data_IF_311046873713
#
_entry.id   IF_311046873713
#
_cell.length_a   1.000
_cell.length_b   1.000
_cell.length_c   1.000
_cell.angle_alpha   90.00
_cell.angle_beta   90.00
_cell.angle_gamma   90.00
#
_symmetry.space_group_name_H-M   'P 1'
#
loop_
_entity.id
_entity.type
_entity.pdbx_description
1 polymer ?
#
# COMPACT_ATOMS: atom_id res chain seq x y z
N UNK A 1 47.87 -11.11 -16.85
CA UNK A 1 47.34 -10.41 -15.33
C UNK A 1 45.74 -10.37 -15.44
N UNK A 2 44.80 -10.61 -14.71
CA UNK A 2 43.61 -11.03 -14.38
C UNK A 2 42.88 -10.19 -13.05
N UNK A 3 41.97 -9.89 -13.56
CA UNK A 3 41.21 -8.97 -12.53
C UNK A 3 40.12 -9.68 -12.26
N UNK A 4 39.44 -9.42 -10.78
CA UNK A 4 38.28 -10.81 -10.70
C UNK A 4 38.21 -9.62 -9.08
N UNK A 5 37.09 -9.20 -8.99
CA UNK A 5 36.32 -8.65 -7.60
C UNK A 5 35.17 -9.67 -7.29
N UNK A 6 35.19 -9.54 -5.76
CA UNK A 6 34.40 -9.92 -4.85
C UNK A 6 33.43 -9.38 -3.79
N UNK A 7 31.88 -9.32 -3.18
CA UNK A 7 31.77 -8.58 -2.03
C UNK A 7 32.62 -9.10 -0.78
N UNK A 8 32.35 -8.15 0.05
CA UNK A 8 33.00 -8.76 1.35
C UNK A 8 32.22 -9.85 1.61
N UNK A 9 32.70 -10.51 2.32
CA UNK A 9 32.32 -11.93 2.77
C UNK A 9 32.50 -13.18 1.84
N UNK A 10 32.94 -12.82 0.69
CA UNK A 10 33.43 -14.04 -0.22
C UNK A 10 34.52 -14.01 -0.19
N UNK A 11 34.80 -15.55 -1.38
CA UNK A 11 36.31 -15.80 -1.29
C UNK A 11 36.68 -16.23 -2.71
N UNK A 12 37.53 -16.27 -3.49
CA UNK A 12 38.24 -16.38 -4.52
C UNK A 12 39.40 -17.50 -3.78
N UNK A 13 39.38 -18.85 -4.71
CA UNK A 13 39.89 -19.86 -4.28
C UNK A 13 40.90 -20.21 -5.95
N UNK A 14 41.98 -19.77 -5.45
CA UNK A 14 43.27 -20.49 -6.83
C UNK A 14 44.29 -21.15 -6.67
N UNK A 15 44.76 -22.39 -6.90
CA UNK A 15 45.83 -23.14 -6.50
C UNK A 15 46.09 -23.54 -5.04
N UNK A 16 44.62 -23.70 -4.16
CA UNK A 16 44.94 -24.09 -2.89
C UNK A 16 44.81 -22.70 -1.66
N UNK A 17 45.03 -21.76 -2.96
CA UNK A 17 45.22 -20.53 -1.54
C UNK A 17 43.53 -19.82 -1.60
N UNK A 18 43.47 -19.17 -0.16
CA UNK A 18 41.96 -18.81 -0.51
C UNK A 18 42.57 -17.10 -0.43
N UNK A 19 41.80 -16.22 -1.10
CA UNK A 19 41.60 -15.14 -1.11
C UNK A 19 40.12 -14.18 -1.06
N UNK A 20 40.40 -13.40 -0.20
CA UNK A 20 39.28 -12.12 0.50
C UNK A 20 39.64 -11.24 0.95
N UNK A 21 40.79 -10.59 0.70
CA UNK A 21 41.43 -9.20 0.32
C UNK A 21 41.65 -8.41 -0.68
N UNK A 22 41.64 -7.36 -0.89
CA UNK A 22 42.10 -6.37 -1.79
C UNK A 22 43.49 -6.72 -2.29
N UNK A 23 43.98 -7.33 -3.17
CA UNK A 23 45.64 -7.00 -3.07
C UNK A 23 45.86 -7.23 -4.93
N UNK A 24 47.17 -7.72 -5.24
CA UNK A 24 48.12 -8.24 -6.22
C UNK A 24 48.65 -9.94 -6.12
N UNK A 25 47.81 -10.58 -5.96
CA UNK A 25 48.60 -11.72 -5.72
C UNK A 25 49.39 -12.62 -7.26
N UNK A 26 50.56 -12.64 -6.93
CA UNK A 26 51.15 -13.65 -7.87
C UNK A 26 50.99 -15.43 -7.61
N UNK A 27 51.06 -16.12 -8.65
CA UNK A 27 51.56 -17.05 -8.59
C UNK A 27 52.16 -17.92 -9.37
N UNK A 28 52.84 -18.56 -9.07
CA UNK A 28 54.12 -19.19 -9.80
C UNK A 28 53.44 -20.55 -9.96
N UNK A 29 53.16 -21.09 -11.61
CA UNK A 29 53.11 -22.44 -12.13
C UNK A 29 54.11 -22.98 -12.72
N UNK A 30 54.61 -24.13 -12.32
CA UNK A 30 55.31 -25.25 -13.45
C UNK A 30 55.06 -25.82 -13.93
N UNK A 31 55.16 -26.23 -15.23
CA UNK A 31 54.42 -27.08 -16.16
C UNK A 31 55.00 -28.51 -15.86
N UNK A 32 55.40 -29.26 -16.76
CA UNK A 32 55.46 -30.56 -16.72
C UNK A 32 56.77 -30.87 -17.10
N UNK A 33 57.16 -29.97 -17.83
CA UNK A 33 58.28 -29.94 -18.81
C UNK A 33 59.25 -29.11 -18.48
N UNK A 34 58.88 -28.34 -16.90
CA UNK A 34 59.97 -27.72 -16.03
C UNK A 34 60.15 -25.72 -16.52
N UNK A 35 58.41 -25.92 -17.54
CA UNK A 35 58.74 -23.97 -17.99
C UNK A 35 58.33 -23.19 -16.79
N UNK A 36 58.42 -22.12 -15.81
CA UNK A 36 57.94 -21.50 -15.35
C UNK A 36 56.80 -20.58 -15.90
N UNK A 37 55.49 -20.08 -15.28
CA UNK A 37 54.91 -19.49 -15.64
C UNK A 37 54.22 -18.72 -14.21
N UNK A 38 53.98 -17.68 -14.52
CA UNK A 38 53.50 -16.68 -13.32
C UNK A 38 52.29 -16.07 -14.10
N UNK A 39 51.06 -16.15 -13.21
CA UNK A 39 49.55 -15.53 -13.53
C UNK A 39 49.52 -14.51 -12.10
N UNK A 40 49.28 -13.76 -13.03
CA UNK A 40 48.44 -12.26 -11.38
C UNK A 40 47.64 -12.12 -11.46
N UNK A 41 47.09 -11.96 -10.37
CA UNK A 41 45.17 -12.04 -10.14
C UNK A 41 45.40 -10.40 -9.24
N UNK A 42 44.63 -9.13 -9.95
CA UNK A 42 44.16 -8.46 -9.07
C UNK A 42 42.59 -8.51 -8.46
N UNK A 43 42.69 -8.63 -7.05
CA UNK A 43 41.96 -8.63 -6.34
C UNK A 43 40.56 -7.62 -5.52
N UNK A 44 39.72 -7.06 -6.32
CA UNK A 44 38.97 -5.96 -5.42
C UNK A 44 38.25 -6.75 -4.82
N UNK A 45 38.10 -6.40 -3.30
CA UNK A 45 36.64 -6.55 -2.56
C UNK A 45 35.72 -5.53 -2.46
N UNK A 46 34.76 -4.83 -2.87
CA UNK A 46 33.75 -4.14 -2.50
C UNK A 46 33.04 -4.66 -0.77
N UNK A 47 32.17 -3.42 -0.45
CA UNK A 47 31.67 -3.34 0.50
C UNK A 47 30.52 -4.08 0.10
N UNK A 48 29.45 -4.50 1.06
CA UNK A 48 28.31 -4.75 1.03
C UNK A 48 27.35 -3.48 1.10
N UNK A 49 26.73 -3.07 0.29
CA UNK A 49 25.90 -1.68 0.64
C UNK A 49 25.09 -1.26 1.93
N UNK A 50 24.86 -0.64 2.59
CA UNK A 50 23.73 -0.32 3.27
C UNK A 50 22.63 -0.94 2.31
N UNK A 51 21.48 -1.41 3.12
CA UNK A 51 20.34 -1.05 2.66
C UNK A 51 19.31 -0.04 2.28
N UNK A 52 18.61 0.40 1.07
CA UNK A 52 18.43 1.19 1.09
C UNK A 52 17.11 2.09 1.93
N UNK A 53 17.42 3.44 2.34
CA UNK A 53 15.89 4.45 3.08
C UNK A 53 15.03 4.49 2.25
N UNK A 54 13.77 3.40 2.57
CA UNK A 54 12.20 3.74 2.07
C UNK A 54 11.60 4.61 2.05
N UNK A 55 10.95 5.00 1.71
CA UNK A 55 9.70 5.96 1.76
C UNK A 55 8.29 6.29 1.01
N UNK A 56 7.06 5.92 1.89
CA UNK A 56 6.01 5.95 1.13
C UNK A 56 4.75 6.77 1.56
N UNK A 57 3.70 6.63 0.83
CA UNK A 57 2.44 7.73 1.84
C UNK A 57 1.65 6.59 1.91
N UNK A 58 1.79 5.41 2.65
CA UNK A 58 1.29 4.89 2.95
C UNK A 58 0.88 4.57 4.48
N UNK A 59 -0.60 4.63 5.24
CA UNK A 59 -1.87 3.82 4.61
C UNK A 59 -2.32 5.18 3.48
N UNK A 60 -2.79 4.83 2.40
CA UNK A 60 -3.97 4.98 1.87
C UNK A 60 -5.03 4.97 2.18
N UNK A 61 -5.97 6.06 1.52
CA UNK A 61 -7.31 6.11 2.35
C UNK A 61 -8.48 4.62 1.62
N UNK A 62 -8.35 4.81 0.26
CA UNK A 62 -9.54 3.76 -0.23
C UNK A 62 -8.52 3.28 -1.10
N UNK A 63 -9.08 1.96 -1.39
CA UNK A 63 -9.36 1.34 -2.84
C UNK A 63 -9.17 2.17 -4.17
N UNK A 64 -7.90 1.94 -4.97
CA UNK A 64 -7.94 2.97 -6.09
C UNK A 64 -6.83 4.00 -5.66
N UNK A 65 -6.98 4.61 -4.72
CA UNK A 65 -6.05 5.56 -4.46
C UNK A 65 -4.32 5.37 -4.99
N UNK A 66 -3.63 6.14 -5.39
CA UNK A 66 -2.24 5.95 -5.66
C UNK A 66 -1.30 6.02 -3.97
N UNK A 67 -1.14 4.88 -4.80
CA UNK A 67 0.21 4.78 -3.49
C UNK A 67 1.53 4.82 -4.63
N UNK A 68 2.32 5.65 -3.44
CA UNK A 68 4.09 6.02 -3.78
C UNK A 68 5.15 5.15 -2.91
N UNK A 69 5.85 5.28 -3.34
CA UNK A 69 6.75 4.90 -2.48
C UNK A 69 8.65 4.70 -3.07
N UNK A 70 9.19 5.29 -2.75
CA UNK A 70 10.37 5.24 -3.09
C UNK A 70 11.85 4.91 -2.49
N UNK A 71 12.97 4.52 -2.47
CA UNK A 71 14.48 4.31 -2.42
C UNK A 71 15.06 5.86 -2.08
N UNK A 72 15.73 5.95 -1.02
CA UNK A 72 16.48 7.24 -1.50
C UNK A 72 17.63 7.07 -2.51
N UNK A 73 18.67 7.68 -2.82
CA UNK A 73 19.25 7.73 -4.37
C UNK A 73 20.53 7.29 -3.78
N UNK A 74 21.11 6.16 -3.96
CA UNK A 74 22.87 5.50 -4.07
C UNK A 74 23.31 5.50 -5.08
N UNK A 75 24.57 6.15 -4.75
CA UNK A 75 25.37 6.53 -6.44
C UNK A 75 25.98 5.05 -6.70
N UNK A 76 25.87 5.08 -8.27
CA UNK A 76 25.97 3.54 -8.95
C UNK A 76 25.32 2.57 -8.51
N UNK A 77 24.25 2.58 -7.70
CA UNK A 77 23.32 1.89 -6.73
C UNK A 77 21.93 1.59 -8.49
N UNK A 78 22.05 0.29 -8.47
CA UNK A 78 20.72 -0.20 -9.00
C UNK A 78 19.70 -0.83 -8.47
N UNK A 79 18.74 -0.96 -8.50
CA UNK A 79 17.87 -0.79 -7.17
C UNK A 79 16.62 -2.47 -8.01
N UNK A 80 16.51 -3.56 -6.91
CA UNK A 80 15.53 -4.40 -7.63
C UNK A 80 14.19 -4.02 -6.38
N UNK A 81 12.54 -4.06 -6.39
CA UNK A 81 11.95 -4.19 -5.64
C UNK A 81 10.95 -5.61 -6.10
N UNK A 82 10.89 -6.07 -5.09
CA UNK A 82 9.90 -6.70 -5.11
C UNK A 82 8.24 -6.59 -3.88
N UNK A 83 7.41 -7.43 -4.38
CA UNK A 83 6.78 -7.05 -3.58
C UNK A 83 4.76 -8.09 -3.87
N UNK A 84 3.60 -8.04 -3.37
CA UNK A 84 2.50 -8.39 -3.25
C UNK A 84 1.94 -8.59 -5.29
N UNK A 85 1.68 -10.02 -5.37
CA UNK A 85 1.00 -9.71 -6.58
C UNK A 85 2.03 -10.22 -7.59
N UNK A 86 3.38 -10.49 -7.42
CA UNK A 86 4.61 -10.47 -8.12
C UNK A 86 5.12 -9.54 -9.03
N UNK A 87 4.61 -8.35 -7.53
CA UNK A 87 5.43 -7.06 -8.37
C UNK A 87 7.25 -6.95 -7.98
N UNK A 88 7.67 -6.41 -9.19
CA UNK A 88 8.49 -6.28 -9.67
C UNK A 88 9.38 -5.10 -10.09
N UNK A 89 9.86 -4.36 -9.63
CA UNK A 89 10.61 -2.60 -10.33
C UNK A 89 12.06 -2.33 -9.96
N UNK A 90 12.88 -1.90 -11.14
CA UNK A 90 14.16 -1.50 -10.91
C UNK A 90 14.40 -0.16 -10.57
N UNK A 91 12.64 0.76 -10.80
CA UNK A 91 13.06 2.02 -10.42
C UNK A 91 13.14 2.03 -9.17
N UNK A 92 13.41 4.03 -8.81
CA UNK A 92 14.12 4.15 -7.38
C UNK A 92 13.07 4.55 -7.36
N UNK A 93 11.47 5.35 -7.91
CA UNK A 93 10.28 5.88 -7.58
C UNK A 93 9.21 5.09 -8.22
N UNK A 94 8.32 4.30 -7.61
CA UNK A 94 7.29 3.46 -7.91
C UNK A 94 5.77 4.23 -7.70
N UNK A 95 4.43 3.72 -8.53
CA UNK A 95 3.54 4.20 -8.06
C UNK A 95 2.48 3.68 -8.83
N UNK A 96 1.50 3.32 -8.20
CA UNK A 96 0.36 2.51 -8.80
C UNK A 96 -0.80 2.50 -7.84
N UNK A 97 -2.41 2.32 -8.58
CA UNK A 97 -3.29 2.43 -7.69
C UNK A 97 -3.95 1.27 -7.29
N UNK A 98 -3.87 1.83 -5.71
CA UNK A 98 -3.49 0.39 -4.98
C UNK A 98 -4.98 -0.32 -4.59
N UNK A 99 -4.89 -1.76 -4.74
CA UNK A 99 -6.44 -2.53 -4.60
C UNK A 99 -6.07 -3.12 -3.12
N UNK A 100 -7.70 -3.93 -2.85
CA UNK A 100 -7.23 -4.42 -1.73
C UNK A 100 -6.09 -5.54 -1.35
N UNK A 101 -6.10 -6.50 -2.77
CA UNK A 101 -5.54 -7.63 -3.15
C UNK A 101 -3.77 -7.10 -2.88
N UNK A 102 -3.13 -5.51 -2.81
CA UNK A 102 -1.92 -5.33 -3.03
C UNK A 102 -1.46 -4.89 -1.40
N UNK A 103 -2.51 -5.16 -0.60
CA UNK A 103 -2.18 -4.90 1.11
C UNK A 103 -1.16 -5.77 1.48
N UNK A 104 0.05 -5.29 2.51
CA UNK A 104 1.07 -6.25 2.28
C UNK A 104 2.59 -5.27 2.20
N UNK A 105 3.54 -6.34 2.08
CA UNK A 105 5.42 -5.73 2.25
C UNK A 105 5.73 -6.08 0.75
N UNK A 106 6.03 -4.59 0.80
CA UNK A 106 7.40 -4.43 -0.74
C UNK A 106 8.55 -4.07 -0.14
N UNK A 107 9.44 -4.96 -0.58
CA UNK A 107 11.10 -4.94 -0.34
C UNK A 107 11.84 -4.28 -1.54
N UNK A 108 13.36 -3.48 -0.99
CA UNK A 108 14.00 -3.29 -2.30
C UNK A 108 15.26 -3.46 -1.83
N UNK A 109 16.18 -4.09 -2.37
CA UNK A 109 17.47 -4.36 -2.26
C UNK A 109 18.37 -2.68 -3.34
N UNK A 110 19.72 -2.69 -3.18
CA UNK A 110 20.55 -1.80 -3.80
C UNK A 110 21.49 -2.83 -4.21
N UNK A 111 22.23 -2.87 -5.68
CA UNK A 111 23.43 -3.41 -6.05
C UNK A 111 23.98 -2.08 -6.18
N UNK A 112 25.33 -2.08 -5.55
CA UNK A 112 26.65 -1.72 -5.79
C UNK A 112 27.86 -2.25 -6.60
N UNK A 113 28.45 -2.06 -7.75
CA UNK A 113 30.01 -2.95 -8.09
C UNK A 113 29.55 -4.54 -8.04
N UNK A 114 28.46 -4.72 -8.15
CA UNK A 114 27.96 -5.95 -8.34
C UNK A 114 27.73 -7.01 -6.52
N UNK A 115 27.55 -5.87 -5.83
CA UNK A 115 27.36 -6.46 -4.51
C UNK A 115 26.43 -6.41 -4.37
N UNK A 116 25.10 -6.65 -3.48
CA UNK A 116 23.64 -6.75 -3.02
C UNK A 116 23.73 -6.34 -1.31
N UNK A 117 22.85 -5.24 -1.26
CA UNK A 117 22.35 -5.10 0.03
C UNK A 117 21.54 -6.17 0.58
N UNK A 118 21.33 -5.69 1.80
CA UNK A 118 20.04 -6.36 2.75
C UNK A 118 19.19 -5.88 2.38
N UNK A 119 17.82 -6.39 2.26
CA UNK A 119 16.84 -5.71 2.03
C UNK A 119 16.28 -4.67 2.97
N UNK A 120 15.38 -3.83 2.69
CA UNK A 120 14.62 -2.90 3.01
C UNK A 120 12.95 -2.82 3.22
N UNK A 121 12.25 -2.58 3.79
CA UNK A 121 10.50 -2.86 3.91
C UNK A 121 9.80 -1.80 4.20
N UNK A 122 8.91 -2.07 2.96
CA UNK A 122 7.42 -0.86 3.66
C UNK A 122 6.49 -1.72 3.64
N UNK A 123 5.09 -1.18 4.32
CA UNK A 123 3.94 -2.12 4.25
C UNK A 123 3.12 -1.26 3.49
N UNK A 124 2.16 -1.66 2.21
CA UNK A 124 0.96 -1.35 1.99
C UNK A 124 -0.13 -1.27 2.92
N UNK A 125 -0.70 -0.34 3.20
CA UNK A 125 -2.33 -0.43 3.74
C UNK A 125 -3.35 0.43 3.65
N UNK A 126 -4.39 -0.20 3.11
CA UNK A 126 -5.92 0.17 3.26
C UNK A 126 -6.47 0.86 4.02
N UNK A 127 -6.93 2.31 4.86
CA UNK A 127 -7.94 2.76 6.40
C UNK A 127 -8.97 2.44 5.46
N UNK A 128 -10.05 2.32 4.44
CA UNK A 128 -11.03 2.52 4.09
C UNK A 128 -11.65 0.90 3.29
N UNK A 129 -11.59 -0.02 3.85
CA UNK A 129 -11.56 -1.34 2.74
C UNK A 129 -13.50 -1.79 3.14
N UNK A 130 -14.15 -1.13 4.51
CA UNK A 130 -15.62 -1.68 4.52
C UNK A 130 -16.65 -1.55 2.85
N UNK A 131 -17.37 -2.36 2.53
CA UNK A 131 -18.53 -1.95 1.97
C UNK A 131 -19.73 -1.67 2.79
N UNK A 132 -20.92 -1.38 2.19
CA UNK A 132 -22.21 -0.92 2.43
C UNK A 132 -22.79 -2.67 3.21
N UNK A 133 -22.32 -3.55 2.37
CA UNK A 133 -23.05 -4.53 3.15
C UNK A 133 -22.23 -5.39 4.61
N UNK A 134 -21.33 -4.65 4.87
CA UNK A 134 -21.01 -4.77 6.08
C UNK A 134 -20.98 -4.22 7.30
N UNK A 135 -23.03 -3.43 7.00
CA UNK A 135 -23.48 -2.33 8.12
C UNK A 135 -24.40 -2.72 8.40
N UNK A 136 -25.18 -2.54 9.05
CA UNK A 136 -26.54 -2.53 9.95
C UNK A 136 -26.62 -1.05 10.13
N UNK A 137 -27.78 -0.72 9.50
CA UNK A 137 -28.35 0.96 9.87
C UNK A 137 -29.31 0.95 11.24
N UNK A 138 -29.08 2.11 11.81
CA UNK A 138 -29.63 2.45 13.11
C UNK A 138 -30.98 2.66 12.42
N UNK A 139 -32.01 2.09 12.82
CA UNK A 139 -33.76 2.17 12.62
C UNK A 139 -34.69 3.18 13.16
N UNK A 140 -33.95 3.31 14.10
CA UNK A 140 -34.43 4.57 15.18
C UNK A 140 -33.66 5.75 14.65
N UNK A 141 -34.44 7.81 14.77
CA UNK A 141 -33.72 8.62 14.90
C UNK A 141 -34.72 9.26 15.72
N UNK A 142 -34.13 10.08 17.02
CA UNK A 142 -34.97 11.21 17.93
C UNK A 142 -34.47 12.72 17.55
N UNK A 143 -35.58 12.97 16.54
CA UNK A 143 -35.07 14.51 16.24
C UNK A 143 -35.61 15.06 16.99
N UNK A 144 -35.36 15.06 17.88
CA UNK A 144 -35.89 15.99 19.17
C UNK A 144 -35.18 17.52 19.83
N UNK A 145 -33.53 17.42 19.13
CA UNK A 145 -33.16 18.22 19.96
C UNK A 145 -31.78 18.52 21.12
N UNK A 146 -31.71 16.81 21.35
CA UNK A 146 -31.41 16.49 22.76
C UNK A 146 -29.59 16.42 22.54
N UNK A 147 -29.25 16.12 21.48
CA UNK A 147 -28.39 15.77 20.63
C UNK A 147 -27.90 14.22 20.83
N UNK A 148 -28.62 13.31 20.94
CA UNK A 148 -28.77 12.16 21.25
C UNK A 148 -29.33 11.32 20.02
N UNK A 149 -28.77 10.73 18.89
CA UNK A 149 -29.73 9.62 17.87
C UNK A 149 -30.38 10.92 17.16
N UNK A 150 -30.29 12.13 17.22
CA UNK A 150 -30.95 13.35 16.39
C UNK A 150 -31.06 13.42 14.98
N UNK A 151 -29.43 12.82 14.60
CA UNK A 151 -29.23 12.54 12.96
C UNK A 151 -28.82 11.18 12.88
N UNK A 152 -29.05 11.15 11.66
CA UNK A 152 -28.02 9.80 10.64
C UNK A 152 -26.80 10.30 9.99
N UNK A 153 -26.23 10.61 10.33
CA UNK A 153 -24.77 10.78 9.57
C UNK A 153 -24.20 9.38 8.85
N UNK A 154 -24.01 9.30 7.56
CA UNK A 154 -23.86 8.55 6.82
C UNK A 154 -22.83 8.07 6.42
N UNK A 155 -22.02 9.18 6.33
CA UNK A 155 -20.92 9.49 6.33
C UNK A 155 -19.36 8.96 7.47
N UNK A 156 -20.48 9.53 8.77
CA UNK A 156 -19.79 8.88 9.77
C UNK A 156 -19.98 7.76 9.93
N UNK A 157 -20.96 6.83 9.48
CA UNK A 157 -21.43 5.32 9.48
C UNK A 157 -20.65 4.76 8.58
N UNK A 158 -20.42 5.28 7.13
CA UNK A 158 -19.51 4.45 6.43
C UNK A 158 -18.21 5.24 6.21
N UNK A 159 -17.16 5.06 6.74
CA UNK A 159 -15.97 4.82 6.12
C UNK A 159 -15.75 3.94 5.06
N UNK A 160 -16.35 4.16 3.91
CA UNK A 160 -16.37 3.41 2.89
C UNK A 160 -16.19 4.42 1.83
N UNK A 161 -15.50 3.80 0.64
CA UNK A 161 -15.14 4.48 -0.44
C UNK A 161 -15.53 4.44 -1.79
N UNK A 162 -16.96 3.94 -1.38
CA UNK A 162 -17.91 3.85 -2.14
C UNK A 162 -18.76 4.82 -2.52
N UNK A 163 -19.44 5.31 -3.83
CA UNK A 163 -20.06 6.46 -3.61
C UNK A 163 -21.55 5.86 -3.14
N UNK A 164 -22.68 6.69 -3.08
CA UNK A 164 -23.77 6.18 -2.25
C UNK A 164 -24.66 7.19 -2.85
N UNK A 165 -26.24 6.69 -2.97
CA UNK A 165 -26.87 8.22 -2.73
C UNK A 165 -28.35 7.13 -1.91
N UNK A 166 -28.45 8.11 -0.92
CA UNK A 166 -29.62 7.89 0.25
C UNK A 166 -31.00 8.73 -0.10
N UNK A 167 -31.66 7.78 -0.68
CA UNK A 167 -33.11 7.85 -0.44
C UNK A 167 -34.25 7.77 0.32
N UNK A 168 -35.09 8.68 1.15
CA UNK A 168 -35.95 8.37 1.96
C UNK A 168 -37.66 8.50 1.70
N UNK A 169 -38.12 7.47 1.81
CA UNK A 169 -39.67 7.88 1.19
C UNK A 169 -40.40 7.48 2.83
N UNK A 170 -41.68 8.25 2.72
CA UNK A 170 -42.81 8.21 3.25
C UNK A 170 -43.79 6.89 2.92
N UNK A 171 -44.61 6.35 3.90
CA UNK A 171 -45.37 5.44 3.27
C UNK A 171 -46.13 5.38 2.41
N UNK A 172 -46.35 6.21 1.56
CA UNK A 172 -47.01 6.50 0.47
C UNK A 172 -46.59 6.28 -0.75
N UNK A 173 -45.06 6.17 -0.55
CA UNK A 173 -43.74 6.37 -1.79
C UNK A 173 -43.23 7.35 -1.63
N UNK A 174 -43.73 8.38 -1.41
CA UNK A 174 -43.28 9.59 -1.71
C UNK A 174 -41.47 9.95 -1.47
N UNK A 175 -40.28 10.11 -2.08
CA UNK A 175 -39.32 11.20 -1.82
C UNK A 175 -39.77 11.71 -0.69
N UNK A 176 -39.25 11.83 0.71
CA UNK A 176 -38.81 13.04 1.43
C UNK A 176 -37.47 13.66 1.58
N UNK A 177 -36.54 12.72 1.56
CA UNK A 177 -35.13 13.38 1.47
C UNK A 177 -34.58 12.41 0.47
N UNK A 178 -33.25 12.66 0.30
CA UNK A 178 -32.19 12.41 -0.64
C UNK A 178 -30.77 12.90 0.22
N UNK A 179 -29.82 12.06 -0.20
CA UNK A 179 -28.35 12.24 0.18
C UNK A 179 -27.84 12.28 -0.36
N UNK A 180 -26.39 11.85 -1.09
CA UNK A 180 -25.20 11.39 -1.66
C UNK A 180 -23.85 12.12 -0.78
N UNK A 181 -23.07 11.62 -1.35
CA UNK A 181 -21.62 11.57 -0.84
C UNK A 181 -21.37 13.13 -0.25
N UNK A 182 -20.76 13.68 1.26
CA UNK A 182 -20.40 15.60 1.05
C UNK A 182 -22.26 15.97 1.86
N UNK A 183 -22.90 15.15 1.60
CA UNK A 183 -24.16 15.62 1.42
C UNK A 183 -24.14 15.74 3.15
N UNK A 184 -25.45 16.97 4.06
CA UNK A 184 -25.60 17.20 5.28
C UNK A 184 -26.23 15.24 5.92
N UNK A 185 -26.03 15.29 7.12
CA UNK A 185 -26.73 14.21 7.70
C UNK A 185 -28.23 14.24 8.14
N UNK A 186 -28.81 12.90 8.02
CA UNK A 186 -29.96 13.21 8.01
C UNK A 186 -30.78 13.83 9.38
N UNK A 187 -31.57 14.75 9.78
CA UNK A 187 -31.76 15.34 10.94
C UNK A 187 -33.48 15.25 11.02
N UNK A 188 -34.15 14.74 10.46
CA UNK A 188 -35.66 14.28 10.65
C UNK A 188 -36.41 15.10 9.52
N UNK A 189 -35.71 15.58 8.99
CA UNK A 189 -36.18 16.84 7.87
C UNK A 189 -36.72 16.72 6.69
N UNK A 190 -37.59 17.11 6.11
CA UNK A 190 -37.53 16.98 4.58
C UNK A 190 -36.37 17.97 3.63
N UNK A 191 -36.74 17.59 2.18
CA UNK A 191 -36.10 18.06 0.97
C UNK A 191 -36.22 19.84 1.30
N UNK A 192 -37.10 20.32 1.80
CA UNK A 192 -37.66 21.30 2.26
C UNK A 192 -37.20 21.43 3.55
N UNK A 193 -36.45 21.37 4.30
CA UNK A 193 -36.34 21.13 5.41
C UNK A 193 -37.31 21.74 6.55
N UNK A 194 -38.67 21.06 6.14
CA UNK A 194 -39.93 20.88 6.61
C UNK A 194 -39.59 19.97 7.68
N UNK A 195 -39.98 19.48 9.12
CA UNK A 195 -39.86 19.07 10.33
C UNK A 195 -41.04 17.51 9.73
N UNK A 196 -40.32 16.16 9.24
CA UNK A 196 -41.68 14.91 8.83
C UNK A 196 -41.66 14.67 10.13
N UNK A 197 -43.03 14.03 10.05
CA UNK A 197 -43.81 13.81 11.14
C UNK A 197 -42.99 12.26 11.94
N UNK A 198 -43.88 12.39 12.89
CA UNK A 198 -42.95 10.96 13.82
C UNK A 198 -43.71 9.86 13.03
N UNK A 199 -42.73 8.52 12.74
CA UNK A 199 -43.89 7.32 12.16
C UNK A 199 -42.33 6.89 10.73
N UNK A 200 -43.03 5.73 10.95
CA UNK A 200 -41.57 4.91 9.75
C UNK A 200 -41.67 5.56 8.31
N UNK A 201 -40.27 5.73 8.53
CA UNK A 201 -39.87 5.79 7.00
C UNK A 201 -39.37 4.86 5.93
N UNK A 202 -38.89 4.59 4.71
CA UNK A 202 -38.58 3.76 4.22
C UNK A 202 -37.21 4.16 3.34
N UNK A 203 -36.13 3.56 3.76
CA UNK A 203 -34.94 4.10 2.92
C UNK A 203 -34.82 3.06 1.52
N UNK A 204 -33.74 3.74 0.54
CA UNK A 204 -33.28 2.66 -0.51
C UNK A 204 -31.71 3.91 -0.25
N UNK A 205 -30.82 2.87 -0.04
CA UNK A 205 -29.20 3.09 -0.65
C UNK A 205 -29.14 2.27 -1.72
N UNK A 206 -28.54 2.98 -2.70
CA UNK A 206 -27.92 3.26 -3.83
C UNK A 206 -26.40 3.27 -3.89
N UNK A 207 -25.27 2.30 -3.84
CA UNK A 207 -23.91 2.28 -4.21
C UNK A 207 -23.73 1.46 -5.38
N UNK A 208 -22.38 1.82 -5.67
CA UNK A 208 -21.80 0.79 -7.36
C UNK A 208 -21.98 -0.69 -7.27
N UNK A 209 -21.81 -1.46 -6.05
CA UNK A 209 -22.37 -2.66 -5.95
C UNK A 209 -23.59 -3.37 -5.50
N UNK A 210 -24.73 -2.62 -5.49
CA UNK A 210 -25.89 -2.99 -5.20
C UNK A 210 -27.17 -1.69 -4.84
N UNK A 211 -28.19 -2.84 -3.80
CA UNK A 211 -29.12 -1.52 -3.28
C UNK A 211 -29.79 -2.44 -2.16
N UNK A 212 -29.43 -1.39 -0.70
CA UNK A 212 -29.77 -1.95 0.63
C UNK A 212 -31.30 -0.86 0.66
N UNK A 213 -32.10 -2.38 1.44
CA UNK A 213 -33.47 -1.12 1.44
C UNK A 213 -33.93 -1.67 2.93
N UNK A 214 -34.40 -0.97 3.83
CA UNK A 214 -35.00 -0.77 4.99
C UNK A 214 -35.91 0.39 5.71
N UNK A 215 -35.59 0.79 6.75
CA UNK A 215 -36.78 1.59 7.21
C UNK A 215 -36.10 2.36 8.41
N UNK A 216 -36.80 3.54 8.66
CA UNK A 216 -35.69 4.52 10.23
C UNK A 216 -37.43 5.01 10.49
N UNK A 217 -37.53 4.73 11.51
CA UNK A 217 -38.57 5.21 12.74
C UNK A 217 -38.16 6.78 13.25
N UNK A 218 -38.73 7.51 12.78
CA UNK A 218 -38.52 9.00 13.12
C UNK A 218 -39.21 9.68 14.20
N UNK A 219 -38.86 10.01 15.45
CA UNK A 219 -39.30 10.20 16.82
C UNK A 219 -39.02 11.46 16.91
N UNK A 220 -39.53 12.42 17.69
CA UNK A 220 -39.48 13.83 18.00
C UNK A 220 -39.95 13.77 19.82
#
# INVERSE_FOLDING_TARGET
MRDTSLCEGEFFVFEGQTLNTTGTFPFYLQTTLGCDSTITYNLIVYPIPNPPILTSNSPVECPGDLFIFQADSVSGGTYLWTGMNGFSSTSIVNSFNAQVSDIGTYAATVTVNGCESPASEIELDITKIYTFDDFEFPNVITANGDGINDTLDLEAYFQTCQQFTFSLFDRWGTLVHENSNGGSPFAGKSMNSDDLMDGVYYYKLTYEDGIKNGYIHVIR
#
